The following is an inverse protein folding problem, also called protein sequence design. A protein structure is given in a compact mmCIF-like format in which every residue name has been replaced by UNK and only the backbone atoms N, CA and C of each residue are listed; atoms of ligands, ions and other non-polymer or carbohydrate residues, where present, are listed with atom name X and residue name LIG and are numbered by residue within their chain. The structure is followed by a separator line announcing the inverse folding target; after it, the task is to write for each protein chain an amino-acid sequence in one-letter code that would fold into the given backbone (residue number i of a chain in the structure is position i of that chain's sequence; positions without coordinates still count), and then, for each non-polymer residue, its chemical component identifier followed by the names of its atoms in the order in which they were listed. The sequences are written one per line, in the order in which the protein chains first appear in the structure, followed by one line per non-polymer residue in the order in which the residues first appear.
data_IF_591890493421
#
_entry.id   IF_591890493421
#
_cell.length_a   1.000
_cell.length_b   1.000
_cell.length_c   1.000
_cell.angle_alpha   90.00
_cell.angle_beta   90.00
_cell.angle_gamma   90.00
#
_symmetry.space_group_name_H-M   'P 1'
#
loop_
_entity.id
_entity.type
_entity.pdbx_description
1 polymer ?
#
# COMPACT_ATOMS: atom_id res chain seq x y z
N UNK A 1 -23.02 -6.84 82.00
CA UNK A 1 -23.75 -5.51 81.53
C UNK A 1 -22.94 -5.20 80.07
N UNK A 2 -24.06 -5.97 78.64
CA UNK A 2 -23.94 -4.82 77.75
C UNK A 2 -22.58 -4.82 76.93
N UNK A 3 -22.22 -5.77 75.65
CA UNK A 3 -22.36 -5.19 74.41
C UNK A 3 -22.29 -4.00 73.88
N UNK A 4 -21.21 -3.85 72.94
CA UNK A 4 -22.09 -3.68 71.60
C UNK A 4 -20.63 -4.09 70.19
N UNK A 5 -21.03 -5.14 69.35
CA UNK A 5 -20.40 -4.87 68.24
C UNK A 5 -20.22 -4.34 67.65
N UNK A 6 -18.91 -3.71 66.61
CA UNK A 6 -18.66 -3.06 65.15
C UNK A 6 -18.29 -3.98 64.26
N UNK A 7 -18.57 -4.87 63.48
CA UNK A 7 -18.43 -4.97 62.51
C UNK A 7 -17.71 -4.37 61.18
N UNK A 8 -16.97 -4.21 60.84
CA UNK A 8 -17.00 -3.41 59.29
C UNK A 8 -15.63 -3.98 58.24
N UNK A 9 -15.76 -4.95 58.01
CA UNK A 9 -15.40 -5.33 56.56
C UNK A 9 -14.09 -4.72 55.98
N UNK A 10 -13.39 -6.21 55.68
CA UNK A 10 -12.22 -5.79 55.13
C UNK A 10 -13.04 -5.99 53.47
N UNK A 11 -12.77 -5.06 53.06
CA UNK A 11 -13.02 -4.79 51.45
C UNK A 11 -11.28 -4.40 51.47
N UNK A 12 -10.63 -5.86 51.23
CA UNK A 12 -9.63 -5.63 50.21
C UNK A 12 -10.13 -5.64 49.16
N UNK A 13 -10.58 -5.06 48.04
CA UNK A 13 -10.65 -4.94 46.73
C UNK A 13 -9.86 -5.69 46.36
N UNK A 14 -9.34 -7.61 46.00
CA UNK A 14 -8.73 -8.09 45.20
C UNK A 14 -9.02 -7.26 43.81
N UNK A 15 -8.03 -6.40 43.29
CA UNK A 15 -7.90 -6.59 42.19
C UNK A 15 -6.89 -7.43 41.86
N UNK A 16 -7.77 -8.40 41.25
CA UNK A 16 -7.45 -9.36 40.00
C UNK A 16 -6.41 -8.78 38.93
N UNK A 17 -4.97 -8.78 39.05
CA UNK A 17 -4.45 -8.01 38.11
C UNK A 17 -4.60 -9.05 37.47
N UNK A 18 -5.35 -8.24 36.03
CA UNK A 18 -5.65 -7.79 35.04
C UNK A 18 -4.35 -8.73 34.11
N UNK A 19 -3.35 -9.45 33.79
CA UNK A 19 -2.86 -10.21 33.12
C UNK A 19 -3.06 -9.81 31.99
N UNK A 20 -2.78 -8.92 30.85
CA UNK A 20 -2.39 -8.86 29.25
C UNK A 20 -2.22 -10.16 28.93
N UNK A 21 -2.91 -9.90 27.54
CA UNK A 21 -3.07 -11.08 26.97
C UNK A 21 -2.80 -10.80 25.47
N UNK A 22 -2.87 -11.80 24.21
CA UNK A 22 -2.27 -11.23 23.15
C UNK A 22 -3.52 -10.20 22.29
N UNK A 23 -4.68 -10.42 22.77
CA UNK A 23 -5.72 -9.65 22.39
C UNK A 23 -5.26 -7.84 22.86
N UNK A 24 -5.01 -7.95 24.17
CA UNK A 24 -4.46 -6.58 25.14
C UNK A 24 -2.97 -5.76 24.40
N UNK A 25 -2.22 -6.80 23.94
CA UNK A 25 -1.15 -6.15 23.43
C UNK A 25 -1.37 -5.65 22.06
N UNK A 26 -2.23 -6.39 20.96
CA UNK A 26 -2.64 -6.56 19.68
C UNK A 26 -3.23 -5.34 19.76
N UNK A 27 -4.37 -4.69 20.42
CA UNK A 27 -4.62 -3.55 20.62
C UNK A 27 -4.67 -2.64 21.17
N UNK A 28 -3.27 -2.63 22.00
CA UNK A 28 -2.22 -1.64 22.50
C UNK A 28 -1.36 -1.40 20.87
N UNK A 29 -0.94 -2.32 20.18
CA UNK A 29 -0.13 -1.89 18.84
C UNK A 29 -1.25 -1.25 17.75
N UNK A 30 -2.53 -1.47 17.37
CA UNK A 30 -3.51 -0.73 16.53
C UNK A 30 -3.49 0.63 17.18
N UNK A 31 -3.67 0.42 18.56
CA UNK A 31 -3.99 2.01 19.02
C UNK A 31 -3.14 3.16 18.36
N UNK A 32 -1.32 2.20 19.01
CA UNK A 32 -0.33 3.10 18.18
C UNK A 32 -0.09 3.14 16.72
N UNK A 33 -0.26 1.91 16.14
CA UNK A 33 -0.80 2.62 14.72
C UNK A 33 -1.22 3.82 14.32
N UNK A 34 -2.53 3.41 15.01
CA UNK A 34 -3.34 5.21 14.71
C UNK A 34 -3.10 6.11 15.35
N UNK A 35 -2.63 6.43 16.40
CA UNK A 35 -2.42 7.50 16.78
C UNK A 35 -1.85 8.33 16.37
N UNK A 36 -1.91 9.97 16.53
CA UNK A 36 -1.19 11.33 16.27
C UNK A 36 -0.44 11.40 17.17
N UNK A 37 -0.28 11.27 18.24
CA UNK A 37 0.81 11.16 19.22
C UNK A 37 1.93 11.39 18.94
N UNK A 38 2.89 10.19 18.26
CA UNK A 38 4.01 10.54 17.23
C UNK A 38 4.09 11.31 16.47
N UNK A 39 3.40 12.23 16.25
CA UNK A 39 3.52 13.38 15.01
C UNK A 39 4.66 14.10 15.12
N UNK A 40 5.15 14.82 14.15
CA UNK A 40 6.02 15.11 13.24
C UNK A 40 7.11 16.38 14.59
N UNK A 41 6.45 16.51 15.76
CA UNK A 41 7.46 17.74 16.74
C UNK A 41 7.80 16.63 17.71
N UNK A 42 7.19 15.24 18.17
CA UNK A 42 8.03 14.78 19.17
C UNK A 42 8.97 13.67 18.19
N UNK A 43 10.13 14.56 18.87
CA UNK A 43 11.49 13.55 18.30
C UNK A 43 12.16 12.48 19.42
N UNK A 44 11.32 12.28 19.94
CA UNK A 44 11.68 11.50 21.75
C UNK A 44 11.40 9.95 21.19
N UNK A 45 9.81 9.39 20.39
CA UNK A 45 9.89 8.45 20.37
C UNK A 45 9.36 8.04 18.69
N UNK A 46 9.60 6.54 18.22
CA UNK A 46 8.96 6.24 16.96
C UNK A 46 8.24 5.11 17.52
N UNK A 47 7.21 4.92 16.24
CA UNK A 47 6.01 3.89 16.31
C UNK A 47 6.39 2.82 16.36
N UNK A 48 7.79 2.44 14.91
CA UNK A 48 8.24 1.32 15.37
C UNK A 48 8.76 0.72 16.40
N UNK A 49 9.91 1.43 17.01
CA UNK A 49 10.48 0.85 17.88
C UNK A 49 9.95 0.29 19.16
N UNK A 50 8.51 1.57 19.82
CA UNK A 50 7.73 0.89 20.60
C UNK A 50 6.93 0.05 20.04
N UNK A 51 6.46 -0.74 18.66
CA UNK A 51 5.79 -1.44 18.68
C UNK A 51 6.43 -2.93 18.38
N UNK A 52 8.08 -2.60 18.26
CA UNK A 52 8.84 -4.05 18.18
C UNK A 52 9.08 -4.07 19.72
N UNK A 53 9.07 -2.89 20.83
CA UNK A 53 9.54 -3.37 21.96
C UNK A 53 8.38 -4.08 22.54
N UNK A 54 7.43 -3.88 22.47
CA UNK A 54 5.83 -4.26 22.77
C UNK A 54 5.87 -6.29 22.34
N UNK A 55 6.50 -6.09 21.54
CA UNK A 55 6.16 -7.63 20.89
C UNK A 55 7.23 -8.02 21.35
N UNK A 56 8.97 -8.18 21.56
CA UNK A 56 9.66 -8.72 22.47
C UNK A 56 9.13 -8.40 23.77
N UNK A 57 8.77 -7.64 24.57
CA UNK A 57 8.08 -7.94 25.73
C UNK A 57 6.90 -9.02 25.90
N UNK A 58 5.82 -9.76 25.14
CA UNK A 58 5.17 -9.89 24.33
C UNK A 58 5.98 -11.51 24.48
N UNK A 59 7.20 -11.87 23.77
CA UNK A 59 7.57 -13.09 23.38
C UNK A 59 8.46 -13.21 25.09
N UNK A 60 9.26 -12.18 25.91
CA UNK A 60 9.87 -12.60 27.14
C UNK A 60 9.03 -13.51 28.05
N UNK A 61 7.50 -12.21 28.01
CA UNK A 61 6.39 -13.01 29.10
C UNK A 61 5.77 -14.29 28.95
N UNK A 62 5.92 -14.65 26.93
CA UNK A 62 5.38 -16.48 27.16
C UNK A 62 6.60 -17.06 26.95
N UNK A 63 8.17 -16.51 27.08
CA UNK A 63 8.86 -17.44 27.58
C UNK A 63 9.19 -17.87 28.87
N UNK A 64 8.35 -16.54 29.74
CA UNK A 64 8.90 -16.97 31.18
C UNK A 64 7.80 -17.42 31.73
N UNK A 65 6.55 -17.55 30.98
CA UNK A 65 5.10 -18.38 32.07
C UNK A 65 5.11 -19.30 30.98
N UNK A 66 5.10 -19.55 29.71
CA UNK A 66 4.53 -20.66 28.50
C UNK A 66 2.80 -20.80 28.59
N UNK A 67 2.67 -19.36 29.23
CA UNK A 67 1.31 -19.16 29.18
C UNK A 67 0.40 -18.97 27.41
N UNK A 68 -0.14 -19.62 27.00
CA UNK A 68 -0.60 -19.81 25.65
C UNK A 68 -1.30 -18.64 25.16
N UNK A 69 -2.11 -17.87 26.30
CA UNK A 69 -3.26 -16.64 25.93
C UNK A 69 -1.93 -15.86 25.55
N UNK A 70 -0.40 -16.06 25.46
CA UNK A 70 0.74 -14.71 25.34
C UNK A 70 1.65 -15.05 24.24
N UNK A 71 1.26 -16.33 23.86
CA UNK A 71 2.01 -16.29 22.37
C UNK A 71 1.36 -15.75 21.28
N UNK A 72 2.68 -15.02 20.85
CA UNK A 72 2.65 -14.38 19.51
C UNK A 72 1.73 -14.89 18.56
N UNK A 73 1.28 -14.55 17.65
CA UNK A 73 0.36 -14.90 16.34
C UNK A 73 0.52 -14.15 15.05
N UNK A 74 0.41 -14.45 14.10
CA UNK A 74 0.25 -14.20 12.90
C UNK A 74 -0.37 -12.36 12.78
N UNK A 75 -1.53 -12.15 13.55
CA UNK A 75 -2.27 -10.80 13.59
C UNK A 75 -1.00 -9.84 14.46
N UNK A 76 -0.43 -10.53 16.29
CA UNK A 76 0.16 -9.40 16.78
C UNK A 76 1.79 -9.22 15.80
N UNK A 77 2.26 -9.76 15.25
CA UNK A 77 3.26 -9.59 14.38
C UNK A 77 3.12 -8.61 12.96
N UNK A 78 1.73 -9.12 12.26
CA UNK A 78 1.08 -8.16 10.78
C UNK A 78 1.06 -6.93 11.58
N UNK A 79 0.57 -6.28 13.01
CA UNK A 79 0.03 -5.54 13.53
C UNK A 79 1.12 -4.42 13.75
N UNK A 80 2.60 -5.09 14.20
CA UNK A 80 3.81 -4.38 14.15
C UNK A 80 3.99 -4.27 13.12
N UNK A 81 4.14 -4.94 11.88
CA UNK A 81 4.56 -4.62 10.42
C UNK A 81 4.13 -3.45 10.35
N UNK A 82 3.01 -3.27 10.20
CA UNK A 82 1.46 -2.03 9.87
C UNK A 82 1.75 -1.01 10.56
N UNK A 83 2.50 -0.94 11.79
CA UNK A 83 2.71 0.39 12.72
C UNK A 83 4.19 0.70 12.55
N UNK A 84 5.23 -0.05 11.55
CA UNK A 84 6.18 0.03 11.02
C UNK A 84 5.66 1.09 10.03
N UNK A 85 5.04 0.27 9.23
CA UNK A 85 4.50 1.21 7.58
C UNK A 85 4.13 2.87 8.04
N UNK A 86 3.69 3.21 9.07
CA UNK A 86 2.76 4.15 9.88
C UNK A 86 4.30 5.41 10.72
N UNK A 87 5.72 4.77 10.64
CA UNK A 87 6.85 5.34 11.55
C UNK A 87 7.34 6.20 10.44
N UNK A 88 8.41 6.77 11.24
CA UNK A 88 9.42 7.98 10.17
C UNK A 88 10.48 6.83 10.02
N UNK A 89 10.95 6.24 10.60
CA UNK A 89 12.34 5.37 10.56
C UNK A 89 11.61 3.87 10.26
N UNK A 90 10.66 3.73 9.02
CA UNK A 90 10.46 2.57 8.94
C UNK A 90 11.81 1.86 7.86
N UNK A 91 12.04 0.67 8.70
CA UNK A 91 13.11 -0.05 8.15
C UNK A 91 12.13 -1.27 7.66
N UNK A 92 12.54 -1.19 6.17
CA UNK A 92 11.81 -2.68 5.54
C UNK A 92 12.50 -3.96 5.57
N UNK A 93 13.62 -3.84 5.79
CA UNK A 93 14.71 -5.07 5.63
C UNK A 93 13.92 -5.23 7.51
N UNK A 94 13.96 -5.03 8.49
CA UNK A 94 13.34 -5.37 9.62
C UNK A 94 11.70 -5.41 9.54
N UNK A 95 11.13 -5.12 9.23
CA UNK A 95 9.68 -5.69 8.27
C UNK A 95 9.82 -7.15 7.96
N UNK A 96 10.84 -7.64 6.92
CA UNK A 96 10.96 -8.93 6.54
C UNK A 96 11.49 -9.59 7.38
N UNK A 97 12.70 -8.98 8.52
CA UNK A 97 12.97 -9.80 9.53
C UNK A 97 11.98 -10.70 10.11
N UNK A 98 10.87 -9.46 10.68
CA UNK A 98 9.97 -10.11 11.41
C UNK A 98 8.67 -10.65 10.77
N UNK A 99 8.71 -10.94 9.54
CA UNK A 99 8.01 -12.06 8.37
C UNK A 99 8.37 -13.09 8.67
N UNK A 100 10.27 -12.98 9.13
CA UNK A 100 11.63 -14.56 8.64
C UNK A 100 10.73 -15.69 10.07
N UNK A 101 10.92 -13.77 10.94
CA UNK A 101 10.19 -14.86 12.59
C UNK A 101 8.99 -15.02 12.64
N UNK A 102 8.36 -14.46 12.06
CA UNK A 102 6.48 -15.09 11.83
C UNK A 102 6.77 -16.80 11.72
N UNK A 103 7.32 -16.90 9.95
CA UNK A 103 7.48 -18.06 9.41
C UNK A 103 7.80 -19.31 10.33
N UNK A 104 8.68 -18.61 11.90
CA UNK A 104 9.05 -19.72 12.63
C UNK A 104 8.02 -20.25 13.42
N UNK A 105 7.52 -19.32 13.62
CA UNK A 105 6.03 -19.46 15.12
C UNK A 105 4.58 -20.30 14.08
N UNK A 106 4.57 -19.44 13.16
CA UNK A 106 3.08 -19.72 12.19
C UNK A 106 3.27 -19.84 10.70
N UNK A 107 2.71 -20.57 9.90
CA UNK A 107 2.47 -20.12 8.75
C UNK A 107 1.99 -18.90 8.05
N UNK A 108 2.71 -17.68 7.47
CA UNK A 108 2.57 -16.59 7.17
C UNK A 108 1.45 -16.65 6.47
N UNK A 109 -0.02 -15.37 6.33
CA UNK A 109 -1.01 -15.64 5.41
C UNK A 109 -0.68 -14.28 4.38
N UNK A 110 -1.06 -14.21 3.08
CA UNK A 110 -1.24 -12.92 2.43
C UNK A 110 -1.90 -11.50 2.68
N UNK A 111 -2.19 -11.55 3.96
CA UNK A 111 -2.27 -10.50 4.77
C UNK A 111 -0.76 -10.03 5.33
N UNK A 112 -0.03 -11.01 5.60
CA UNK A 112 0.90 -10.53 6.52
C UNK A 112 2.42 -10.18 5.65
N UNK A 113 2.26 -10.68 4.37
CA UNK A 113 3.10 -10.50 3.54
C UNK A 113 2.71 -9.22 2.98
N UNK A 114 1.31 -8.96 2.62
CA UNK A 114 0.66 -7.04 2.03
C UNK A 114 1.43 -6.35 2.99
N UNK A 115 1.57 -7.18 4.35
CA UNK A 115 2.01 -5.82 5.30
C UNK A 115 3.25 -5.36 4.96
N UNK A 116 4.51 -5.88 4.64
CA UNK A 116 5.59 -6.10 4.38
C UNK A 116 6.13 -5.27 2.87
N UNK A 117 5.50 -5.89 1.83
CA UNK A 117 5.15 -5.47 0.76
C UNK A 117 4.70 -3.43 0.92
N UNK A 118 3.85 -3.29 1.75
CA UNK A 118 3.18 -2.02 2.20
C UNK A 118 4.41 -1.30 2.64
N UNK A 119 4.98 -1.61 3.80
CA UNK A 119 6.13 -1.31 4.43
C UNK A 119 7.21 -0.54 3.14
N UNK A 120 7.36 -2.14 2.31
CA UNK A 120 8.63 -1.62 0.92
C UNK A 120 8.54 -0.45 0.17
N UNK A 121 6.46 -0.83 0.04
CA UNK A 121 6.64 0.50 -1.01
C UNK A 121 6.33 2.13 -0.76
N UNK A 122 6.37 1.92 0.57
CA UNK A 122 6.48 3.46 1.42
C UNK A 122 8.02 4.05 1.91
N UNK A 123 9.13 2.83 1.71
CA UNK A 123 10.51 3.49 2.17
C UNK A 123 10.73 4.34 1.45
N UNK A 124 12.12 4.31 1.37
CA UNK A 124 13.20 5.35 0.88
C UNK A 124 14.35 4.61 0.94
N UNK A 125 13.99 3.40 0.74
CA UNK A 125 14.97 2.41 0.93
C UNK A 125 15.11 2.13 -1.30
N UNK A 126 16.65 2.10 -1.19
CA UNK A 126 16.99 1.89 -2.36
C UNK A 126 16.58 0.57 -3.05
N UNK A 127 15.80 0.47 -4.60
CA UNK A 127 15.63 -0.74 -5.20
C UNK A 127 14.33 -1.48 -4.48
N UNK A 128 13.37 -0.67 -3.77
CA UNK A 128 12.37 -1.17 -3.11
C UNK A 128 11.42 -1.84 -3.94
N UNK A 129 11.36 -1.09 -5.43
CA UNK A 129 10.34 -1.54 -6.26
C UNK A 129 10.42 -3.67 -6.82
N UNK A 130 11.98 -3.30 -6.78
CA UNK A 130 12.70 -4.82 -7.16
C UNK A 130 12.88 -5.58 -6.07
N UNK A 131 12.37 -5.32 -4.83
CA UNK A 131 12.61 -5.99 -3.43
C UNK A 131 11.07 -6.24 -3.32
N UNK A 132 10.22 -5.52 -3.74
CA UNK A 132 8.67 -5.65 -3.30
C UNK A 132 8.88 -6.50 -4.57
N UNK A 133 8.95 -7.14 -6.03
CA UNK A 133 8.98 -7.21 -7.34
C UNK A 133 9.26 -8.84 -6.43
N UNK A 134 10.77 -9.38 -5.98
CA UNK A 134 10.88 -10.19 -5.74
C UNK A 134 10.15 -10.86 -4.48
N UNK A 135 9.74 -10.26 -3.61
CA UNK A 135 8.55 -10.93 -2.54
C UNK A 135 7.27 -11.35 -3.17
N UNK A 136 7.25 -10.62 -4.00
CA UNK A 136 5.40 -10.85 -4.83
C UNK A 136 6.17 -12.72 -5.21
N UNK A 137 7.25 -12.65 -6.07
CA UNK A 137 7.36 -13.66 -7.05
C UNK A 137 7.37 -14.92 -5.84
N UNK A 138 8.23 -14.56 -4.99
CA UNK A 138 8.36 -16.13 -3.68
C UNK A 138 6.99 -16.21 -2.98
N UNK A 139 5.58 -15.15 -2.83
CA UNK A 139 4.40 -15.16 -2.82
C UNK A 139 3.98 -16.46 -3.62
N UNK A 140 4.13 -16.26 -5.10
CA UNK A 140 3.75 -16.61 -6.25
C UNK A 140 3.70 -18.13 -6.24
N UNK A 141 5.53 -18.30 -6.08
CA UNK A 141 6.00 -19.69 -6.05
C UNK A 141 5.73 -20.39 -4.73
N UNK A 142 5.40 -19.90 -3.68
CA UNK A 142 4.70 -20.52 -2.28
C UNK A 142 3.34 -21.39 -2.75
N UNK A 143 2.97 -20.50 -3.40
CA UNK A 143 1.50 -21.02 -3.82
C UNK A 143 1.80 -21.55 -4.77
N UNK A 144 1.79 -21.52 -5.83
CA UNK A 144 2.10 -22.31 -7.03
C UNK A 144 2.26 -23.79 -6.96
N UNK A 145 3.50 -23.80 -6.10
CA UNK A 145 4.19 -25.47 -5.49
C UNK A 145 3.40 -25.59 -4.46
N UNK A 146 2.69 -25.31 -3.57
CA UNK A 146 1.60 -25.51 -2.89
C UNK A 146 2.37 -26.00 -1.19
N UNK A 147 3.62 -25.27 -1.14
CA UNK A 147 4.08 -25.09 -0.21
C UNK A 147 3.47 -24.02 1.06
N UNK A 148 2.50 -23.05 0.56
CA UNK A 148 1.55 -22.58 1.72
C UNK A 148 0.52 -21.97 0.34
N UNK A 149 -0.32 -22.14 0.90
CA UNK A 149 -2.07 -21.94 -0.32
C UNK A 149 -2.36 -20.78 0.68
N UNK A 150 -2.35 -19.90 1.29
CA UNK A 150 -2.48 -19.16 2.60
C UNK A 150 -2.01 -17.73 2.02
N UNK A 151 -1.07 -17.77 1.23
CA UNK A 151 0.01 -16.60 0.70
C UNK A 151 -0.66 -16.46 -1.18
N UNK A 152 -1.55 -16.86 -1.73
CA UNK A 152 -2.36 -16.74 -2.69
C UNK A 152 -2.25 -15.08 -2.81
N UNK A 153 -1.61 -14.15 -3.90
CA UNK A 153 -1.05 -13.24 -4.00
C UNK A 153 -2.78 -12.68 -4.87
N UNK A 154 -3.55 -11.89 -4.24
CA UNK A 154 -4.83 -10.93 -4.59
C UNK A 154 -4.26 -9.40 -5.49
N UNK A 155 -5.35 -8.98 -5.94
CA UNK A 155 -5.33 -7.46 -6.61
C UNK A 155 -4.75 -6.51 -5.47
N UNK A 156 -4.71 -6.63 -3.90
CA UNK A 156 -3.86 -5.78 -3.24
C UNK A 156 -2.48 -5.83 -2.90
N UNK A 157 -2.14 -7.01 -3.42
CA UNK A 157 -0.78 -7.31 -3.66
C UNK A 157 0.16 -6.63 -4.21
N UNK A 158 -0.89 -7.07 -5.81
CA UNK A 158 -0.24 -6.29 -7.30
C UNK A 158 -0.12 -4.41 -7.16
N UNK A 159 -1.52 -4.05 -6.54
CA UNK A 159 -1.65 -2.37 -6.16
C UNK A 159 -0.29 -2.15 -5.14
N UNK A 160 0.02 -3.10 -4.16
CA UNK A 160 1.37 -2.51 -2.95
C UNK A 160 2.22 -2.67 -4.07
N UNK A 161 2.79 -3.98 -4.82
CA UNK A 161 3.47 -4.15 -5.75
C UNK A 161 3.52 -2.39 -6.83
N UNK A 162 3.18 -2.49 -7.40
CA UNK A 162 3.07 -1.24 -8.55
C UNK A 162 3.12 -0.31 -7.88
N UNK A 163 2.74 0.30 -6.51
CA UNK A 163 2.96 1.49 -5.84
C UNK A 163 4.45 1.63 -5.59
N UNK A 164 4.64 0.20 -5.06
CA UNK A 164 6.87 0.18 -4.82
C UNK A 164 7.28 0.96 -6.38
N UNK A 165 6.85 0.52 -7.22
CA UNK A 165 7.12 1.06 -8.85
C UNK A 165 6.85 2.61 -8.93
N UNK A 166 5.90 3.28 -8.75
CA UNK A 166 5.33 4.32 -8.76
C UNK A 166 6.60 5.62 -7.99
N UNK A 167 6.97 4.76 -6.68
CA UNK A 167 7.77 6.01 -5.70
C UNK A 167 9.46 5.28 -5.74
N UNK A 168 9.45 4.32 -7.02
CA UNK A 168 10.85 4.44 -6.83
C UNK A 168 11.52 5.44 -7.13
N UNK A 169 13.40 5.48 -7.23
CA UNK A 169 13.82 6.74 -6.75
C UNK A 169 14.78 6.66 -8.19
N UNK A 170 14.86 7.13 -9.00
CA UNK A 170 14.83 7.30 -10.11
C UNK A 170 15.69 8.74 -10.30
N UNK A 171 16.99 7.87 -10.40
CA UNK A 171 18.33 9.22 -10.96
C UNK A 171 17.49 9.61 -11.74
N UNK A 172 18.35 11.25 -11.90
CA UNK A 172 18.34 12.43 -12.62
C UNK A 172 19.04 12.43 -13.59
N UNK A 173 20.35 11.75 -13.66
CA UNK A 173 21.35 11.19 -14.78
C UNK A 173 20.56 10.22 -15.69
N UNK A 174 20.58 11.13 -16.91
CA UNK A 174 20.48 10.53 -18.32
C UNK A 174 21.48 9.84 -18.83
N UNK A 175 22.07 8.82 -18.14
CA UNK A 175 23.16 8.46 -19.12
C UNK A 175 22.48 6.79 -19.57
N UNK A 176 23.30 6.40 -20.57
CA UNK A 176 22.97 4.78 -20.78
C UNK A 176 22.26 4.04 -20.02
N UNK A 177 23.56 3.51 -19.19
CA UNK A 177 23.11 2.29 -17.88
C UNK A 177 21.57 2.89 -17.42
N UNK A 178 21.81 4.00 -16.94
CA UNK A 178 20.10 4.71 -16.11
C UNK A 178 19.15 4.24 -17.02
N UNK A 179 18.97 4.58 -18.28
CA UNK A 179 18.04 4.55 -19.12
C UNK A 179 18.10 2.71 -19.47
N UNK A 180 19.00 2.15 -19.63
CA UNK A 180 18.57 0.24 -19.20
C UNK A 180 18.05 0.10 -18.03
N UNK A 181 18.16 0.50 -16.75
CA UNK A 181 17.79 0.09 -15.34
C UNK A 181 16.52 0.66 -15.40
N UNK A 182 15.84 1.96 -15.79
CA UNK A 182 14.59 2.39 -16.33
C UNK A 182 13.84 1.55 -16.97
N UNK A 183 14.43 0.82 -18.38
CA UNK A 183 14.20 0.17 -19.05
C UNK A 183 13.54 -1.29 -18.80
N UNK A 184 14.49 -1.51 -17.33
CA UNK A 184 14.46 -2.75 -16.92
C UNK A 184 13.28 -2.93 -15.69
N UNK A 185 13.30 -1.71 -15.06
CA UNK A 185 12.15 -1.64 -14.30
C UNK A 185 10.86 -1.69 -14.73
N UNK A 186 10.46 -0.80 -15.57
CA UNK A 186 9.17 -0.67 -16.45
C UNK A 186 9.05 -1.96 -16.46
N UNK A 187 9.92 -2.85 -17.52
CA UNK A 187 9.82 -4.16 -17.69
C UNK A 187 8.84 -5.33 -16.63
N UNK A 188 9.45 -4.83 -15.59
CA UNK A 188 8.95 -6.26 -13.99
C UNK A 188 7.61 -5.37 -13.58
N UNK A 189 7.17 -3.90 -14.00
CA UNK A 189 6.03 -3.74 -13.65
C UNK A 189 5.19 -4.45 -14.62
N UNK A 190 5.63 -4.15 -15.65
CA UNK A 190 4.55 -4.89 -16.67
C UNK A 190 4.43 -6.18 -16.53
N UNK A 191 4.96 -6.94 -15.85
CA UNK A 191 5.43 -8.25 -15.55
C UNK A 191 4.04 -8.45 -14.36
N UNK A 192 4.30 -7.63 -13.25
CA UNK A 192 3.89 -7.82 -11.88
C UNK A 192 1.99 -7.52 -12.65
N UNK A 193 2.13 -6.42 -13.59
CA UNK A 193 0.86 -6.32 -14.32
C UNK A 193 0.08 -6.99 -14.96
N UNK A 194 0.73 -7.95 -15.65
CA UNK A 194 0.50 -8.91 -16.48
C UNK A 194 -0.21 -10.36 -15.40
N UNK A 195 0.93 -10.84 -14.77
CA UNK A 195 0.98 -11.75 -13.16
C UNK A 195 -0.51 -11.41 -12.76
N UNK A 196 -1.29 -10.77 -12.72
CA UNK A 196 -2.46 -10.32 -11.91
C UNK A 196 -3.46 -11.71 -11.40
N UNK A 197 -3.33 -12.34 -10.71
CA UNK A 197 -4.32 -12.70 -9.76
C UNK A 197 -5.75 -12.36 -9.40
N UNK A 198 -6.51 -12.36 -10.03
CA UNK A 198 -7.68 -12.07 -9.77
C UNK A 198 -8.28 -10.92 -10.68
N UNK A 199 -9.23 -9.74 -10.51
CA UNK A 199 -9.66 -8.70 -11.38
C UNK A 199 -9.14 -7.46 -11.18
N UNK A 200 -8.14 -6.93 -11.96
CA UNK A 200 -7.52 -5.54 -11.90
C UNK A 200 -8.80 -4.13 -11.43
N UNK A 201 -8.33 -3.95 -10.82
CA UNK A 201 -9.26 -2.51 -10.17
C UNK A 201 -8.79 -1.28 -10.87
N UNK A 202 -9.34 0.20 -10.86
CA UNK A 202 -8.73 1.18 -11.10
C UNK A 202 -7.77 1.76 -10.16
N UNK A 203 -7.69 0.93 -8.88
CA UNK A 203 -5.97 1.02 -8.56
C UNK A 203 -4.74 0.74 -8.98
N UNK A 204 -5.22 -0.37 -9.59
CA UNK A 204 -4.48 -1.27 -10.24
C UNK A 204 -3.48 -0.07 -11.66
N UNK A 205 -4.52 -0.01 -12.46
CA UNK A 205 -4.82 0.76 -13.43
C UNK A 205 -4.39 2.19 -13.42
N UNK A 206 -3.93 3.05 -12.08
CA UNK A 206 -3.55 4.01 -11.73
C UNK A 206 -2.19 4.00 -11.52
N UNK A 207 -2.41 2.99 -10.71
CA UNK A 207 -0.69 2.71 -9.69
C UNK A 207 0.27 1.96 -11.28
N UNK A 208 -0.01 1.41 -12.56
CA UNK A 208 0.58 1.07 -13.45
C UNK A 208 0.77 2.54 -14.59
N UNK A 209 -0.18 3.39 -14.65
CA UNK A 209 0.29 4.56 -15.11
C UNK A 209 1.23 4.95 -14.38
N UNK A 210 0.94 5.77 -12.92
CA UNK A 210 1.79 6.23 -12.30
C UNK A 210 3.57 5.70 -12.11
N UNK A 211 3.61 4.70 -12.22
CA UNK A 211 5.25 3.48 -12.30
C UNK A 211 5.22 4.32 -13.72
N UNK A 212 4.63 4.12 -14.91
CA UNK A 212 4.81 4.23 -15.71
C UNK A 212 5.68 5.44 -15.85
N UNK A 213 5.07 6.74 -15.44
CA UNK A 213 5.33 8.12 -15.82
C UNK A 213 6.53 8.45 -14.61
N UNK A 214 6.51 7.22 -13.71
CA UNK A 214 8.00 8.23 -12.39
C UNK A 214 8.85 7.18 -13.33
N UNK A 215 8.62 6.09 -14.02
CA UNK A 215 10.16 5.43 -14.31
C UNK A 215 10.55 5.59 -15.46
N UNK A 216 9.92 6.47 -16.61
CA UNK A 216 10.08 6.82 -17.76
C UNK A 216 10.15 8.16 -18.15
N UNK A 217 10.45 9.20 -16.84
CA UNK A 217 10.59 10.73 -17.06
C UNK A 217 12.11 10.38 -17.31
N UNK A 218 12.07 11.35 -18.15
CA UNK A 218 13.66 12.07 -19.13
C UNK A 218 12.89 13.39 -19.60
N UNK A 219 14.46 14.08 -18.88
CA UNK A 219 14.60 15.45 -19.23
C UNK A 219 15.32 16.18 -20.21
N UNK A 220 16.37 15.63 -21.04
CA UNK A 220 16.84 15.48 -21.71
C UNK A 220 16.45 15.48 -23.14
N UNK A 221 16.49 15.76 -24.33
CA UNK A 221 16.25 15.61 -25.89
C UNK A 221 16.80 14.59 -26.72
N UNK A 222 18.02 13.97 -25.99
CA UNK A 222 18.73 12.51 -26.92
C UNK A 222 18.29 11.43 -26.80
N UNK A 223 17.85 11.01 -25.07
CA UNK A 223 17.21 9.59 -25.05
C UNK A 223 16.22 9.53 -25.31
N UNK A 224 15.16 10.72 -24.79
CA UNK A 224 14.00 11.48 -24.81
C UNK A 224 13.13 10.64 -25.77
N UNK A 225 13.76 10.42 -27.18
CA UNK A 225 12.68 9.54 -28.11
C UNK A 225 12.51 8.10 -27.88
N UNK A 226 13.15 7.14 -27.27
CA UNK A 226 13.49 5.92 -27.36
C UNK A 226 12.35 5.48 -25.90
N UNK A 227 12.50 6.11 -24.58
CA UNK A 227 11.95 6.05 -23.37
C UNK A 227 10.67 6.92 -23.17
N UNK A 228 10.36 7.91 -23.86
CA UNK A 228 9.08 8.61 -24.52
C UNK A 228 8.47 8.01 -25.49
N UNK A 229 8.73 7.30 -26.69
CA UNK A 229 7.59 6.38 -27.22
C UNK A 229 7.42 5.26 -26.71
N UNK A 230 8.01 4.45 -25.79
CA UNK A 230 7.99 3.58 -24.73
C UNK A 230 6.68 3.75 -23.66
N UNK A 231 6.88 5.10 -22.92
CA UNK A 231 5.71 5.86 -22.54
C UNK A 231 4.41 5.85 -22.72
N UNK A 232 4.36 6.31 -23.99
CA UNK A 232 3.33 6.56 -24.61
C UNK A 232 2.64 4.99 -25.21
N UNK A 233 3.00 4.45 -25.40
CA UNK A 233 2.70 3.42 -25.71
C UNK A 233 1.95 2.30 -24.70
N UNK A 234 2.72 2.26 -23.91
CA UNK A 234 2.28 1.80 -22.64
C UNK A 234 1.30 2.10 -22.03
N UNK A 235 1.52 3.65 -21.50
CA UNK A 235 0.58 4.28 -21.17
C UNK A 235 -1.06 4.09 -22.07
N UNK A 236 -0.94 4.52 -23.16
CA UNK A 236 -2.29 4.16 -24.33
C UNK A 236 -2.61 2.85 -23.78
N UNK A 237 -1.77 1.71 -23.85
CA UNK A 237 -2.11 0.13 -23.67
C UNK A 237 -3.14 -0.01 -22.14
N UNK A 238 -2.63 0.46 -21.24
CA UNK A 238 -3.29 0.41 -20.25
C UNK A 238 -4.08 1.71 -20.13
N UNK A 239 -3.89 2.25 -20.79
CA UNK A 239 -5.38 2.99 -20.41
C UNK A 239 -6.64 2.39 -21.48
N UNK A 240 -6.64 1.90 -22.75
CA UNK A 240 -7.59 1.46 -23.20
C UNK A 240 -7.80 -0.10 -22.84
N UNK A 241 -7.09 -0.84 -21.65
CA UNK A 241 -7.36 -1.54 -20.69
C UNK A 241 -8.17 -1.30 -19.79
N UNK A 242 -7.85 -0.02 -19.52
CA UNK A 242 -8.75 0.73 -18.15
C UNK A 242 -10.36 0.71 -18.54
N UNK A 243 -10.02 1.52 -19.74
CA UNK A 243 -11.55 1.52 -20.26
C UNK A 243 -12.65 0.11 -20.42
N UNK A 244 -11.74 -0.68 -21.44
CA UNK A 244 -12.20 -2.28 -22.04
C UNK A 244 -12.60 -2.81 -20.37
N UNK A 245 -11.91 -2.71 -19.30
CA UNK A 245 -12.08 -3.30 -17.85
C UNK A 245 -13.33 -2.67 -17.27
N UNK A 246 -13.86 -1.38 -17.45
CA UNK A 246 -14.59 -0.16 -17.11
C UNK A 246 -14.49 0.58 -15.49
N UNK A 247 -12.99 0.23 -15.66
CA UNK A 247 -12.26 0.82 -14.40
C UNK A 247 -11.79 2.28 -14.52
N UNK A 248 -12.46 2.94 -15.37
CA UNK A 248 -11.63 4.12 -15.22
C UNK A 248 -12.49 5.12 -13.69
N UNK A 249 -11.42 6.01 -13.33
CA UNK A 249 -11.53 6.83 -12.49
C UNK A 249 -10.87 7.94 -12.48
N UNK A 250 -10.85 9.14 -11.31
CA UNK A 250 -10.43 10.03 -11.54
C UNK A 250 -8.85 10.16 -11.03
N UNK A 251 -8.69 9.00 -10.13
CA UNK A 251 -7.18 8.40 -9.77
C UNK A 251 -6.42 7.89 -11.48
N UNK A 252 -7.31 7.51 -11.91
CA UNK A 252 -6.73 6.43 -13.27
C UNK A 252 -5.81 7.80 -14.43
N UNK A 253 -7.33 8.80 -14.67
CA UNK A 253 -7.28 9.88 -15.42
C UNK A 253 -6.41 10.90 -14.70
N UNK A 254 -5.67 11.59 -13.51
CA UNK A 254 -4.83 12.19 -12.87
C UNK A 254 -3.60 10.98 -13.49
N UNK A 255 -3.09 10.11 -13.51
CA UNK A 255 -1.90 9.51 -13.26
C UNK A 255 -1.94 9.51 -15.66
N UNK A 256 -3.05 9.44 -15.83
CA UNK A 256 -2.86 9.06 -17.46
C UNK A 256 -2.23 10.73 -17.84
N UNK A 257 -3.50 12.08 -17.22
CA UNK A 257 -2.70 13.14 -17.63
C UNK A 257 -1.35 13.35 -17.43
N UNK A 258 -0.09 12.66 -16.54
CA UNK A 258 0.72 12.66 -16.32
C UNK A 258 1.59 12.43 -17.32
N UNK A 259 0.85 10.89 -17.55
CA UNK A 259 2.09 9.79 -18.07
C UNK A 259 2.07 10.64 -20.06
N UNK A 260 0.68 10.91 -20.22
CA UNK A 260 0.63 11.85 -21.75
C UNK A 260 0.99 12.89 -21.89
N UNK A 261 1.07 13.62 -23.27
CA UNK A 261 1.11 15.45 -23.64
C UNK A 261 -0.27 15.46 -23.24
N UNK A 262 -0.62 16.58 -23.49
CA UNK A 262 -2.15 17.07 -23.65
C UNK A 262 -3.25 17.34 -24.73
N UNK A 263 -2.43 16.96 -25.93
CA UNK A 263 -3.21 17.12 -27.10
C UNK A 263 -3.19 15.93 -27.51
N UNK A 264 -2.42 14.71 -27.09
CA UNK A 264 -2.38 13.05 -27.40
C UNK A 264 -3.45 13.16 -25.77
N UNK A 265 -3.43 13.29 -25.03
CA UNK A 265 -5.12 13.70 -23.79
C UNK A 265 -6.13 13.83 -24.38
N UNK A 266 -6.28 14.92 -25.08
CA UNK A 266 -7.85 15.43 -25.83
C UNK A 266 -8.27 14.61 -26.82
N UNK A 267 -7.17 14.19 -27.59
CA UNK A 267 -7.61 12.61 -28.76
C UNK A 267 -8.06 11.40 -28.39
N UNK A 268 -7.26 11.16 -26.91
CA UNK A 268 -7.49 9.94 -26.30
C UNK A 268 -8.77 9.89 -26.04
N UNK A 269 -9.54 11.12 -25.01
CA UNK A 269 -10.69 11.49 -24.59
C UNK A 269 -12.15 11.96 -25.67
N UNK A 270 -11.43 12.00 -26.83
CA UNK A 270 -12.77 12.56 -27.56
C UNK A 270 -13.15 13.75 -27.38
N UNK A 271 -11.93 14.92 -27.15
CA UNK A 271 -12.54 16.27 -27.02
C UNK A 271 -11.87 17.68 -28.59
N UNK A 272 -12.34 17.98 -28.66
CA UNK A 272 -12.26 19.16 -29.70
C UNK A 272 -11.29 20.02 -28.74
N UNK A 273 -10.46 20.66 -29.52
CA UNK A 273 -9.84 21.75 -29.41
C UNK A 273 -10.26 23.27 -28.53
N UNK A 274 -11.23 23.22 -29.25
CA UNK A 274 -12.16 24.66 -28.84
C UNK A 274 -13.64 24.66 -28.27
N UNK A 275 -13.97 23.43 -27.74
CA UNK A 275 -15.23 23.00 -26.61
C UNK A 275 -15.72 23.23 -25.47
N UNK A 276 -13.97 22.62 -24.73
CA UNK A 276 -14.18 22.12 -23.63
C UNK A 276 -13.17 22.41 -22.66
N UNK A 277 -13.59 23.69 -21.91
CA UNK A 277 -12.89 24.05 -20.28
C UNK A 277 -12.23 23.36 -19.61
N UNK A 278 -11.07 22.30 -20.18
CA UNK A 278 -10.02 21.65 -19.23
C UNK A 278 -9.30 22.46 -18.17
N UNK A 279 -9.82 22.40 -17.30
CA UNK A 279 -9.03 23.37 -15.98
C UNK A 279 -8.00 22.63 -16.45
N UNK A 280 -6.61 23.60 -16.45
CA UNK A 280 -5.24 23.35 -16.35
C UNK A 280 -5.03 23.77 -15.12
N UNK A 281 -3.55 23.18 -14.14
CA UNK A 281 -2.86 23.19 -13.50
C UNK A 281 -1.59 24.70 -13.89
N UNK A 282 -1.17 24.84 -12.98
CA UNK A 282 -0.26 26.01 -13.27
C UNK A 282 0.82 25.55 -13.99
N UNK A 283 1.41 24.27 -14.13
CA UNK A 283 1.98 24.11 -15.32
C UNK A 283 1.94 23.59 -16.63
N UNK A 284 0.46 24.00 -17.07
CA UNK A 284 -0.23 22.84 -17.97
C UNK A 284 -0.87 21.75 -18.33
N UNK A 285 -0.39 20.96 -17.31
CA UNK A 285 -1.04 20.02 -17.05
C UNK A 285 -2.65 19.66 -16.72
N UNK A 286 -3.79 19.10 -17.50
CA UNK A 286 -4.99 19.00 -16.94
C UNK A 286 -5.17 18.58 -15.62
N UNK A 287 -6.03 19.23 -14.88
CA UNK A 287 -6.26 19.27 -13.75
C UNK A 287 -7.29 18.02 -13.15
N UNK A 288 -7.23 16.83 -13.34
CA UNK A 288 -8.25 15.66 -13.58
C UNK A 288 -9.15 15.61 -12.28
N UNK A 289 -8.47 16.09 -11.48
CA UNK A 289 -8.85 16.23 -9.74
C UNK A 289 -10.47 16.89 -9.64
N UNK A 290 -10.70 17.29 -10.74
CA UNK A 290 -11.70 18.59 -10.87
C UNK A 290 -12.54 18.49 -12.28
N UNK A 291 -12.59 17.35 -12.76
CA UNK A 291 -12.85 16.42 -13.95
C UNK A 291 -14.04 15.96 -14.06
N UNK A 292 -14.94 15.81 -14.11
CA UNK A 292 -16.47 14.98 -14.20
C UNK A 292 -16.41 14.02 -15.16
N UNK A 293 -16.10 12.87 -14.51
CA UNK A 293 -15.93 11.96 -15.15
C UNK A 293 -17.20 11.38 -15.41
N UNK A 294 -18.32 11.78 -15.06
CA UNK A 294 -19.76 11.61 -15.75
C UNK A 294 -20.01 12.01 -17.41
N UNK A 295 -18.86 12.85 -17.73
CA UNK A 295 -18.74 13.34 -19.16
C UNK A 295 -18.02 12.06 -20.17
N UNK A 296 -17.61 10.55 -19.85
CA UNK A 296 -17.07 9.85 -20.56
C UNK A 296 -17.65 8.77 -20.55
N UNK A 297 -17.47 7.56 -21.54
CA UNK A 297 -18.52 6.68 -21.81
C UNK A 297 -18.80 6.23 -20.81
N UNK A 298 -20.25 5.83 -20.79
CA UNK A 298 -20.73 5.21 -19.33
C UNK A 298 -20.32 3.56 -19.09
N UNK A 299 -19.67 3.13 -20.07
CA UNK A 299 -19.20 1.64 -19.83
C UNK A 299 -17.61 1.37 -19.63
N UNK A 300 -17.00 2.82 -19.59
CA UNK A 300 -15.81 3.09 -19.67
C UNK A 300 -15.82 3.29 -17.55
N UNK A 301 -16.87 3.74 -17.30
CA UNK A 301 -16.93 3.96 -15.47
C UNK A 301 -18.08 2.79 -14.70
N UNK A 302 -18.49 2.35 -15.49
CA UNK A 302 -19.56 0.78 -15.26
C UNK A 302 -19.17 0.97 -13.73
N UNK A 303 -17.80 0.04 -13.40
CA UNK A 303 -17.64 -0.82 -12.55
C UNK A 303 -16.89 -0.05 -11.35
N UNK A 304 -16.48 1.34 -11.51
CA UNK A 304 -15.71 1.89 -10.63
C UNK A 304 -17.31 2.44 -9.62
N UNK A 305 -18.36 2.72 -10.84
CA UNK A 305 -19.67 3.25 -10.11
C UNK A 305 -19.82 1.98 -9.17
N UNK A 306 -20.52 0.99 -9.20
CA UNK A 306 -20.53 -0.61 -8.48
C UNK A 306 -19.94 -0.58 -7.24
N UNK A 307 -18.66 -0.03 -7.60
CA UNK A 307 -17.38 -0.53 -6.07
C UNK A 307 -17.83 0.83 -5.17
N UNK A 308 -18.38 1.63 -5.66
CA UNK A 308 -18.24 2.87 -4.84
C UNK A 308 -19.26 2.51 -3.24
N UNK A 309 -18.89 2.28 -2.14
CA UNK A 309 -20.52 1.70 -0.82
C UNK A 309 -21.21 2.69 -0.71
N UNK A 310 -22.73 2.31 -1.26
CA UNK A 310 -23.73 2.91 -1.05
C UNK A 310 -23.96 3.79 -0.10
N UNK A 311 -22.97 5.03 -0.27
CA UNK A 311 -23.17 5.84 1.35
C UNK A 311 -23.94 7.13 1.16
N UNK A 312 -25.26 6.93 1.71
CA UNK A 312 -26.12 7.87 2.80
C UNK A 312 -27.82 8.47 1.54
N UNK A 313 -28.48 7.28 1.25
CA UNK A 313 -29.72 7.87 1.64
C UNK A 313 -29.71 8.36 3.09
N UNK A 314 -29.33 9.85 3.64
CA UNK A 314 -29.95 10.56 4.47
C UNK A 314 -30.68 11.63 3.71
N UNK A 315 -32.02 10.88 3.34
CA UNK A 315 -33.33 11.93 3.32
C UNK A 315 -33.48 12.54 4.47
N UNK A 316 -33.06 13.75 4.13
CA UNK A 316 -33.97 14.19 6.09
C UNK A 316 -35.82 14.05 5.33
N UNK A 317 -36.04 13.60 6.37
CA UNK A 317 -37.69 13.87 7.30
C UNK A 317 -37.26 12.94 8.59
#
# INVERSE_FOLDING_TARGET
NNNNNNNNNNNKASSCPCRPDVITYTSVLNAIAKSSMFGKKNRGQDKAQLAEKLLEEMEAEYERTGDPNLQPNAKTFTAVITTMRKSRTADPEQAERLLGRLSAVEMPDVVSYNAVLNVWARSSAPNKSQRAFQLYCTMNEMYTNGTNTLVQPDTITINTVLTAFCNEYVSTDDTMDEALKRQQLVTLAVQAFEDIHGRPDHLTYGNMLGAITNILSSQDDYVHNQLSSLRLSLAESTFWQCCRAGQVSSFVLTNLAKAVPADKLREMLGFEEDQDDLILNKDGSIKMNAFDISRLPSEWIERTRRDRPSSINRAHQ
#
